data_IF_084789276656
#
_entry.id   IF_084789276656
#
_cell.length_a   1.000
_cell.length_b   1.000
_cell.length_c   1.000
_cell.angle_alpha   90.00
_cell.angle_beta   90.00
_cell.angle_gamma   90.00
#
_symmetry.space_group_name_H-M   'P 1'
#
loop_
_entity.id
_entity.type
_entity.pdbx_description
1 polymer ?
#
# COMPACT_ATOMS: atom_id res chain seq x y z
N UNK A 1 -0.35 -23.16 10.88
CA UNK A 1 0.18 -24.00 9.38
C UNK A 1 -1.31 -23.69 8.18
N UNK A 2 -1.42 -23.03 7.51
CA UNK A 2 -2.16 -23.02 6.72
C UNK A 2 -1.14 -23.70 5.21
N UNK A 3 -1.68 -25.07 5.09
CA UNK A 3 -1.85 -26.10 3.95
C UNK A 3 -1.69 -25.12 2.59
N UNK A 4 -1.21 -25.10 1.80
CA UNK A 4 -1.27 -24.77 0.09
C UNK A 4 -2.62 -25.50 0.00
N UNK A 5 -3.96 -25.40 -0.56
CA UNK A 5 -4.74 -25.67 -0.47
C UNK A 5 -4.75 -25.80 -2.71
N UNK A 6 -4.24 -27.53 -2.55
CA UNK A 6 -4.25 -27.52 -4.12
C UNK A 6 -5.25 -27.50 -4.92
N UNK A 7 -5.47 -26.67 -6.31
CA UNK A 7 -6.76 -25.73 -6.61
C UNK A 7 -7.72 -27.93 -7.22
N UNK A 8 -8.77 -26.82 -6.74
CA UNK A 8 -9.60 -28.64 -7.08
C UNK A 8 -9.10 -29.09 -8.09
N UNK A 9 -9.37 -30.22 -8.58
CA UNK A 9 -9.78 -30.51 -10.03
C UNK A 9 -10.91 -30.21 -10.62
N UNK A 10 -10.66 -29.68 -11.50
CA UNK A 10 -11.62 -29.41 -12.75
C UNK A 10 -12.72 -30.42 -13.06
N UNK A 11 -14.10 -30.28 -12.98
CA UNK A 11 -14.68 -31.55 -13.18
C UNK A 11 -14.49 -31.87 -14.46
N UNK A 12 -13.98 -32.67 -14.44
CA UNK A 12 -13.97 -33.70 -15.56
C UNK A 12 -15.48 -33.92 -16.38
N UNK A 13 -16.46 -33.70 -15.88
CA UNK A 13 -17.80 -33.85 -16.23
C UNK A 13 -18.63 -32.65 -17.36
N UNK A 14 -17.88 -31.40 -17.21
CA UNK A 14 -18.66 -29.93 -18.00
C UNK A 14 -17.34 -29.97 -18.76
N UNK A 15 -17.82 -30.06 -20.25
CA UNK A 15 -17.41 -30.06 -21.38
C UNK A 15 -17.08 -28.74 -21.97
N UNK A 16 -15.65 -28.14 -22.35
CA UNK A 16 -15.27 -27.33 -23.12
C UNK A 16 -16.71 -26.22 -23.98
N UNK A 17 -17.14 -24.88 -22.98
CA UNK A 17 -18.08 -24.13 -23.89
C UNK A 17 -18.13 -24.68 -25.60
N UNK A 18 -16.98 -24.02 -26.34
CA UNK A 18 -16.79 -23.87 -27.84
C UNK A 18 -17.18 -25.71 -28.29
N UNK A 19 -16.55 -26.52 -27.59
CA UNK A 19 -16.94 -28.09 -28.01
C UNK A 19 -18.63 -28.24 -27.81
N UNK A 20 -18.91 -28.03 -26.73
CA UNK A 20 -20.89 -27.56 -26.61
C UNK A 20 -21.30 -27.20 -27.79
N UNK A 21 -21.18 -25.54 -27.86
CA UNK A 21 -21.95 -25.09 -28.74
C UNK A 21 -21.44 -25.21 -30.21
N UNK A 22 -20.19 -25.82 -30.80
CA UNK A 22 -20.64 -26.17 -32.07
C UNK A 22 -21.61 -27.37 -32.21
N UNK A 23 -21.46 -28.60 -31.10
CA UNK A 23 -22.67 -29.34 -31.24
C UNK A 23 -24.10 -29.14 -31.44
N UNK A 24 -23.85 -28.20 -30.65
CA UNK A 24 -25.67 -27.47 -30.29
C UNK A 24 -26.13 -26.92 -31.98
N UNK A 25 -25.28 -26.28 -32.45
CA UNK A 25 -25.23 -25.58 -33.31
C UNK A 25 -25.47 -26.25 -35.06
N UNK A 26 -24.67 -27.03 -35.01
CA UNK A 26 -24.56 -28.18 -35.85
C UNK A 26 -25.80 -29.28 -36.06
N UNK A 27 -26.62 -29.72 -34.50
CA UNK A 27 -27.31 -30.92 -34.67
C UNK A 27 -28.85 -29.76 -35.02
N UNK A 28 -28.53 -28.39 -35.16
CA UNK A 28 -29.93 -27.66 -35.49
C UNK A 28 -29.78 -27.00 -36.73
N UNK A 29 -28.79 -26.50 -36.68
CA UNK A 29 -28.52 -25.71 -38.60
C UNK A 29 -28.51 -26.64 -39.79
N UNK A 30 -28.70 -27.92 -39.62
CA UNK A 30 -28.63 -29.11 -40.38
C UNK A 30 -30.34 -28.88 -40.33
N UNK A 31 -30.90 -29.63 -39.34
CA UNK A 31 -32.48 -29.20 -39.15
C UNK A 31 -33.26 -28.31 -40.00
N UNK A 32 -33.01 -26.86 -39.29
CA UNK A 32 -33.29 -25.73 -40.26
C UNK A 32 -32.96 -25.18 -41.94
N UNK A 33 -31.92 -26.23 -42.51
CA UNK A 33 -31.76 -26.60 -43.58
C UNK A 33 -32.21 -27.10 -44.39
N UNK A 34 -32.90 -28.04 -43.70
CA UNK A 34 -33.83 -28.93 -44.30
C UNK A 34 -35.33 -28.53 -45.07
N UNK A 35 -35.55 -28.97 -46.15
CA UNK A 35 -36.91 -28.50 -46.72
C UNK A 35 -37.88 -29.05 -46.19
N UNK A 36 -38.64 -28.49 -45.93
CA UNK A 36 -40.01 -28.91 -45.33
C UNK A 36 -41.16 -29.62 -46.24
N UNK A 37 -41.52 -30.87 -45.91
CA UNK A 37 -42.50 -31.48 -47.45
C UNK A 37 -43.57 -30.27 -47.68
N UNK A 38 -43.96 -29.44 -46.95
CA UNK A 38 -45.29 -28.84 -47.03
C UNK A 38 -44.45 -27.03 -48.06
N UNK A 39 -42.94 -27.27 -48.44
CA UNK A 39 -42.55 -25.62 -48.82
C UNK A 39 -42.40 -26.17 -49.86
N UNK A 40 -42.53 -24.99 -51.10
CA UNK A 40 -42.37 -24.99 -52.82
C UNK A 40 -40.81 -24.79 -52.47
N UNK A 41 -40.15 -25.61 -53.85
CA UNK A 41 -38.75 -25.06 -53.59
C UNK A 41 -38.46 -23.41 -53.85
N UNK A 42 -39.01 -22.37 -54.74
CA UNK A 42 -38.89 -21.10 -54.37
C UNK A 42 -38.96 -20.68 -53.27
N UNK A 43 -40.27 -21.07 -51.93
CA UNK A 43 -40.09 -21.02 -50.85
C UNK A 43 -38.37 -21.51 -49.89
N UNK A 44 -38.45 -22.36 -49.87
CA UNK A 44 -37.09 -22.97 -49.34
C UNK A 44 -35.98 -22.26 -49.96
N UNK A 45 -35.72 -21.97 -51.51
CA UNK A 45 -34.47 -21.24 -52.04
C UNK A 45 -34.55 -19.65 -51.40
N UNK A 46 -35.70 -19.25 -51.12
CA UNK A 46 -36.05 -17.82 -50.38
C UNK A 46 -35.21 -17.98 -48.74
N UNK A 47 -35.88 -18.86 -48.40
CA UNK A 47 -35.68 -19.12 -46.73
C UNK A 47 -34.18 -19.29 -46.18
N UNK A 48 -33.58 -20.46 -47.18
CA UNK A 48 -32.02 -20.93 -47.04
C UNK A 48 -30.97 -19.86 -47.54
N UNK A 49 -30.62 -18.90 -47.59
CA UNK A 49 -30.14 -18.28 -48.18
C UNK A 49 -28.53 -17.80 -47.27
N UNK A 50 -27.76 -17.68 -47.34
CA UNK A 50 -26.13 -17.94 -46.70
C UNK A 50 -26.52 -16.51 -45.50
N UNK A 51 -26.98 -15.24 -45.60
CA UNK A 51 -27.27 -14.55 -44.81
C UNK A 51 -28.29 -14.87 -43.90
N UNK A 52 -29.73 -15.58 -44.54
CA UNK A 52 -30.69 -16.42 -43.30
C UNK A 52 -29.32 -17.23 -42.60
N UNK A 53 -28.62 -17.79 -43.48
CA UNK A 53 -28.08 -19.16 -42.62
C UNK A 53 -27.00 -18.17 -41.27
N UNK A 54 -26.14 -17.22 -41.80
CA UNK A 54 -25.11 -16.68 -40.48
C UNK A 54 -26.17 -16.03 -39.72
N UNK A 55 -27.37 -15.52 -39.92
CA UNK A 55 -27.87 -14.83 -38.16
C UNK A 55 -29.02 -16.12 -38.17
N UNK A 56 -29.36 -17.34 -38.61
CA UNK A 56 -29.39 -18.13 -37.61
C UNK A 56 -28.31 -18.74 -37.19
N UNK A 57 -27.33 -18.83 -37.58
CA UNK A 57 -26.00 -19.18 -36.40
C UNK A 57 -25.69 -18.14 -35.66
N UNK A 58 -25.76 -17.00 -35.31
CA UNK A 58 -25.67 -16.22 -34.49
C UNK A 58 -26.57 -16.30 -33.24
N UNK A 59 -27.96 -16.44 -33.74
CA UNK A 59 -28.87 -17.31 -32.79
C UNK A 59 -28.54 -18.31 -31.96
N UNK A 60 -28.64 -19.19 -32.88
CA UNK A 60 -28.20 -20.49 -31.93
C UNK A 60 -26.87 -20.64 -31.24
N UNK A 61 -26.01 -19.99 -31.71
CA UNK A 61 -25.52 -19.51 -30.66
C UNK A 61 -25.64 -19.15 -29.28
N UNK A 62 -26.10 -17.92 -29.52
CA UNK A 62 -26.53 -17.14 -28.42
C UNK A 62 -27.51 -17.97 -27.38
N UNK A 63 -27.98 -19.26 -28.64
CA UNK A 63 -29.09 -20.13 -27.25
C UNK A 63 -28.08 -21.20 -26.98
N UNK A 64 -27.14 -21.18 -27.56
CA UNK A 64 -25.87 -22.88 -26.95
C UNK A 64 -25.29 -21.75 -25.44
N UNK A 65 -25.43 -20.46 -25.92
CA UNK A 65 -24.85 -20.01 -24.47
C UNK A 65 -25.49 -20.33 -23.11
N UNK A 66 -26.93 -19.26 -23.54
CA UNK A 66 -28.11 -19.71 -22.30
C UNK A 66 -28.17 -21.08 -21.78
N UNK A 67 -28.15 -22.11 -22.63
CA UNK A 67 -28.85 -23.28 -22.40
C UNK A 67 -27.39 -24.06 -21.74
N UNK A 68 -26.36 -23.36 -22.44
CA UNK A 68 -25.10 -23.83 -21.39
C UNK A 68 -24.80 -23.67 -20.14
N UNK A 69 -24.82 -22.21 -19.97
CA UNK A 69 -25.30 -21.65 -18.49
C UNK A 69 -26.53 -22.48 -17.67
N UNK A 70 -27.37 -22.53 -18.41
CA UNK A 70 -28.57 -23.12 -17.69
C UNK A 70 -28.66 -24.99 -17.08
N UNK A 71 -27.25 -25.48 -17.83
CA UNK A 71 -27.31 -26.91 -17.72
C UNK A 71 -26.01 -26.92 -16.71
N UNK A 72 -25.02 -26.16 -16.42
CA UNK A 72 -23.80 -26.34 -15.80
C UNK A 72 -23.82 -25.18 -14.86
N UNK A 73 -24.34 -24.52 -15.09
CA UNK A 73 -24.09 -23.37 -13.66
C UNK A 73 -24.88 -23.89 -12.70
N UNK A 74 -24.36 -24.08 -11.45
CA UNK A 74 -25.15 -24.96 -9.89
C UNK A 74 -25.02 -23.55 -9.05
N UNK A 75 -25.86 -23.83 -7.73
CA UNK A 75 -25.86 -23.04 -6.97
C UNK A 75 -24.74 -22.90 -6.17
N UNK A 76 -24.02 -21.66 -5.37
CA UNK A 76 -23.14 -21.52 -4.96
C UNK A 76 -23.37 -21.29 -2.98
N UNK A 77 -23.03 -21.99 -2.30
CA UNK A 77 -23.05 -21.69 -0.90
C UNK A 77 -21.76 -21.23 0.05
N UNK A 78 -21.44 -20.89 1.12
CA UNK A 78 -20.35 -20.33 1.68
C UNK A 78 -19.18 -21.24 1.93
N UNK A 79 -19.64 -22.57 1.62
CA UNK A 79 -18.78 -24.13 1.79
C UNK A 79 -18.15 -24.17 0.38
N UNK A 80 -19.17 -23.35 -0.42
CA UNK A 80 -17.85 -23.76 -2.05
C UNK A 80 -17.13 -22.64 -2.36
N UNK A 81 -17.00 -21.54 -1.25
CA UNK A 81 -15.93 -20.61 -1.53
C UNK A 81 -14.94 -20.52 -0.52
N UNK A 82 -13.73 -20.53 -0.87
CA UNK A 82 -12.72 -20.29 -0.01
C UNK A 82 -12.26 -18.71 -0.25
N UNK A 83 -12.59 -18.47 1.05
CA UNK A 83 -12.37 -16.90 1.60
C UNK A 83 -10.77 -16.87 1.55
N UNK A 84 -10.06 -15.92 1.21
CA UNK A 84 -8.26 -15.90 1.19
C UNK A 84 -8.22 -14.44 2.31
N UNK A 85 -7.40 -13.98 2.63
CA UNK A 85 -6.78 -13.26 4.08
C UNK A 85 -7.13 -12.16 3.31
N UNK A 86 -7.84 -10.96 4.01
CA UNK A 86 -8.42 -9.67 3.87
C UNK A 86 -7.49 -8.95 3.62
N UNK A 87 -7.63 -8.17 2.42
CA UNK A 87 -6.33 -6.88 2.05
C UNK A 87 -7.33 -6.07 2.51
N UNK A 88 -6.84 -5.30 3.40
CA UNK A 88 -6.69 -3.92 3.48
C UNK A 88 -6.40 -2.83 3.24
N UNK A 89 -5.60 -2.52 2.19
CA UNK A 89 -5.07 -1.85 0.85
C UNK A 89 -6.28 -1.85 0.47
N UNK A 90 -6.21 -3.09 -0.11
CA UNK A 90 -8.04 -2.42 -1.81
C UNK A 90 -9.02 -2.87 -0.75
N UNK A 91 -9.33 -3.11 0.25
CA UNK A 91 -10.62 -3.32 1.32
C UNK A 91 -11.29 -4.59 0.53
N UNK A 92 -10.70 -5.75 0.17
CA UNK A 92 -11.45 -6.33 -0.37
C UNK A 92 -11.22 -8.26 0.35
N UNK A 93 -11.94 -9.02 -0.37
CA UNK A 93 -12.00 -10.31 0.15
C UNK A 93 -11.26 -10.56 -1.09
N UNK A 94 -10.53 -11.47 -1.69
CA UNK A 94 -9.75 -12.62 -2.71
C UNK A 94 -10.67 -13.97 -2.20
N UNK A 95 -11.71 -14.49 -3.17
CA UNK A 95 -11.92 -15.78 -2.78
C UNK A 95 -11.62 -16.81 -4.16
N UNK A 96 -11.86 -18.18 -3.91
CA UNK A 96 -11.56 -18.82 -4.55
C UNK A 96 -12.82 -19.82 -4.96
N UNK A 97 -13.58 -19.51 -6.24
CA UNK A 97 -15.25 -20.33 -6.75
C UNK A 97 -14.90 -21.75 -7.85
N UNK A 98 -15.48 -22.86 -7.59
CA UNK A 98 -15.37 -23.48 -8.93
C UNK A 98 -16.04 -23.04 -10.09
N UNK A 99 -15.96 -21.23 -9.81
CA UNK A 99 -15.46 -20.46 -11.74
C UNK A 99 -14.90 -19.49 -11.82
N UNK A 100 -13.93 -20.06 -11.05
CA UNK A 100 -12.41 -18.86 -10.99
C UNK A 100 -12.37 -17.92 -9.51
N UNK A 101 -11.79 -17.32 -9.46
CA UNK A 101 -11.42 -16.22 -8.31
C UNK A 101 -12.15 -14.78 -8.70
N UNK A 102 -12.91 -14.60 -7.63
CA UNK A 102 -13.51 -13.43 -7.37
C UNK A 102 -13.14 -12.51 -6.25
N UNK A 103 -13.49 -11.40 -6.58
CA UNK A 103 -12.74 -9.90 -5.62
C UNK A 103 -14.02 -9.89 -4.65
N UNK A 104 -14.23 -9.74 -3.58
CA UNK A 104 -15.34 -9.06 -3.08
C UNK A 104 -14.99 -7.63 -1.95
N UNK A 105 -15.56 -6.83 -2.70
CA UNK A 105 -15.78 -5.46 -2.43
C UNK A 105 -16.01 -5.54 -0.43
N UNK A 106 -15.26 -5.50 0.72
CA UNK A 106 -15.91 -4.87 2.04
C UNK A 106 -14.85 -4.19 3.11
N UNK A 107 -15.73 -2.82 3.11
CA UNK A 107 -15.27 -1.70 3.78
C UNK A 107 -14.90 -2.17 5.10
N UNK A 108 -13.30 -1.84 5.50
CA UNK A 108 -12.35 -1.80 6.41
C UNK A 108 -13.09 -1.12 7.93
N UNK A 109 -13.71 0.17 7.49
CA UNK A 109 -14.79 1.03 8.23
C UNK A 109 -15.50 0.06 9.13
N UNK A 110 -15.43 0.44 10.12
CA UNK A 110 -16.47 0.10 11.33
C UNK A 110 -16.28 -1.50 11.69
N UNK A 111 -14.92 -2.44 11.57
CA UNK A 111 -15.08 -3.34 12.00
C UNK A 111 -15.95 -4.30 10.62
N UNK A 112 -16.20 -3.97 9.58
CA UNK A 112 -17.17 -4.38 8.60
C UNK A 112 -16.38 -5.84 7.98
N UNK A 113 -15.21 -5.56 7.41
CA UNK A 113 -14.57 -7.06 7.45
C UNK A 113 -14.26 -7.95 8.20
N UNK A 114 -14.14 -7.63 9.33
CA UNK A 114 -14.18 -8.85 10.32
C UNK A 114 -15.16 -9.13 10.48
N UNK A 115 -16.50 -8.90 10.59
CA UNK A 115 -17.75 -8.81 11.06
C UNK A 115 -18.06 -9.75 9.67
N UNK A 116 -17.52 -9.37 8.29
CA UNK A 116 -17.84 -10.13 7.09
C UNK A 116 -17.72 -11.56 7.26
N UNK A 117 -15.96 -11.85 7.64
CA UNK A 117 -15.24 -13.06 8.23
C UNK A 117 -15.65 -13.68 8.95
N UNK A 118 -16.11 -13.51 10.11
CA UNK A 118 -16.79 -13.89 11.08
C UNK A 118 -18.27 -14.39 10.87
N UNK A 119 -18.59 -13.59 9.88
CA UNK A 119 -20.23 -14.53 9.62
C UNK A 119 -20.42 -15.25 8.39
N UNK A 120 -18.80 -15.35 7.95
CA UNK A 120 -19.36 -16.22 6.45
C UNK A 120 -20.10 -17.23 5.86
N UNK A 121 -19.83 -18.05 7.42
CA UNK A 121 -20.85 -19.40 7.07
C UNK A 121 -22.27 -19.70 6.98
N UNK A 122 -22.60 -18.02 7.28
CA UNK A 122 -24.26 -17.79 7.64
C UNK A 122 -24.50 -17.06 6.49
N UNK A 123 -23.31 -16.66 5.36
CA UNK A 123 -24.10 -15.47 4.64
C UNK A 123 -25.49 -16.33 3.61
N UNK A 124 -25.94 -15.40 3.24
CA UNK A 124 -26.88 -15.93 1.95
C UNK A 124 -26.29 -15.70 0.61
N UNK A 125 -26.26 -16.47 -0.51
CA UNK A 125 -25.81 -16.34 -1.45
C UNK A 125 -26.87 -15.98 -2.64
N UNK A 126 -27.04 -14.74 -3.26
CA UNK A 126 -28.06 -14.69 -3.83
C UNK A 126 -27.38 -14.10 -5.31
N UNK A 127 -28.36 -14.41 -6.07
CA UNK A 127 -28.64 -13.62 -7.92
C UNK A 127 -27.18 -13.92 -8.31
N UNK A 128 -26.44 -15.25 -8.65
CA UNK A 128 -25.60 -15.31 -9.06
C UNK A 128 -25.92 -14.83 -10.61
N UNK A 129 -24.89 -14.67 -11.59
CA UNK A 129 -24.76 -14.22 -13.15
C UNK A 129 -23.79 -15.19 -13.25
N UNK A 130 -23.17 -15.44 -14.60
CA UNK A 130 -22.77 -16.43 -15.37
C UNK A 130 -22.66 -15.87 -16.80
N UNK A 131 -21.24 -16.23 -17.22
CA UNK A 131 -20.56 -15.95 -18.63
C UNK A 131 -19.87 -16.97 -18.93
N UNK A 132 -19.45 -16.94 -20.32
CA UNK A 132 -18.15 -18.15 -20.74
C UNK A 132 -16.88 -16.84 -21.01
N UNK A 133 -15.84 -17.23 -20.35
CA UNK A 133 -14.57 -16.63 -20.40
C UNK A 133 -13.56 -17.74 -20.46
N UNK A 134 -12.90 -17.89 -21.15
CA UNK A 134 -11.70 -18.60 -21.97
C UNK A 134 -12.30 -20.11 -21.74
N UNK A 135 -13.10 -20.32 -22.10
CA UNK A 135 -13.84 -21.27 -22.97
C UNK A 135 -14.31 -22.11 -21.69
N UNK A 136 -14.87 -21.27 -20.23
CA UNK A 136 -15.28 -22.03 -19.26
C UNK A 136 -16.45 -21.00 -19.00
N UNK A 137 -17.12 -21.80 -17.82
CA UNK A 137 -18.31 -20.65 -17.11
C UNK A 137 -17.27 -20.38 -16.13
N UNK A 138 -18.08 -19.19 -16.26
CA UNK A 138 -17.17 -18.12 -14.93
C UNK A 138 -18.44 -17.09 -13.82
N UNK A 139 -18.30 -16.53 -13.23
CA UNK A 139 -19.29 -15.94 -12.46
C UNK A 139 -18.84 -14.70 -12.82
N UNK A 140 -20.27 -13.77 -13.14
CA UNK A 140 -20.14 -12.32 -13.60
C UNK A 140 -21.03 -11.20 -12.24
N UNK A 141 -21.46 -11.93 -11.89
CA UNK A 141 -21.81 -11.10 -10.30
C UNK A 141 -22.72 -12.31 -9.38
N UNK A 142 -22.35 -11.93 -7.82
CA UNK A 142 -22.42 -12.63 -7.08
C UNK A 142 -23.09 -11.70 -5.91
N UNK A 143 -24.50 -11.68 -4.72
CA UNK A 143 -24.82 -10.97 -3.76
C UNK A 143 -24.46 -11.91 -2.74
N UNK A 144 -23.62 -11.41 -1.57
CA UNK A 144 -23.90 -11.52 -0.41
C UNK A 144 -24.74 -10.92 0.61
N UNK A 145 -25.58 -11.59 1.26
CA UNK A 145 -26.41 -11.21 2.67
C UNK A 145 -26.09 -12.15 3.51
N UNK A 146 -25.34 -11.19 4.97
CA UNK A 146 -24.92 -11.45 6.17
C UNK A 146 -26.35 -12.05 7.03
N UNK A 147 -26.57 -12.27 7.86
CA UNK A 147 -27.08 -12.45 9.31
C UNK A 147 -27.75 -11.85 9.46
N UNK A 148 -27.31 -10.35 9.97
CA UNK A 148 -27.91 -9.07 9.89
C UNK A 148 -28.50 -8.22 8.82
N UNK A 149 -28.15 -8.63 7.28
CA UNK A 149 -29.10 -8.25 6.54
C UNK A 149 -27.67 -7.09 5.49
N UNK A 150 -27.07 -7.21 5.71
CA UNK A 150 -25.81 -6.50 4.84
C UNK A 150 -25.54 -7.22 3.63
N UNK A 151 -25.01 -5.97 2.85
CA UNK A 151 -25.27 -6.53 1.68
C UNK A 151 -24.33 -6.45 0.95
N UNK A 152 -23.13 -6.94 0.10
CA UNK A 152 -22.29 -7.29 -0.46
C UNK A 152 -22.10 -7.95 -1.69
N UNK A 153 -21.43 -6.68 -2.71
CA UNK A 153 -21.84 -7.59 -4.38
C UNK A 153 -20.01 -8.00 -5.08
N UNK A 154 -20.39 -8.95 -5.06
CA UNK A 154 -19.11 -9.36 -6.67
C UNK A 154 -19.53 -8.81 -7.78
N UNK A 155 -19.02 -7.91 -8.43
CA UNK A 155 -19.51 -7.33 -9.88
C UNK A 155 -18.24 -7.32 -10.94
N UNK A 156 -17.79 -8.72 -11.62
CA UNK A 156 -16.56 -8.51 -12.45
C UNK A 156 -17.06 -7.22 -13.49
N UNK A 157 -17.89 -6.60 -13.57
CA UNK A 157 -17.94 -5.37 -14.42
C UNK A 157 -17.55 -4.18 -14.09
N UNK A 158 -17.20 -4.18 -12.60
CA UNK A 158 -16.19 -3.34 -11.74
C UNK A 158 -15.09 -4.14 -11.67
N UNK A 159 -14.25 -4.24 -12.68
CA UNK A 159 -12.93 -4.77 -12.17
C UNK A 159 -12.54 -4.05 -11.76
N UNK A 160 -11.82 -4.06 -10.41
CA UNK A 160 -10.93 -3.09 -10.08
C UNK A 160 -9.89 -3.74 -10.66
N UNK A 161 -8.87 -2.89 -11.27
CA UNK A 161 -7.52 -3.58 -11.49
C UNK A 161 -6.76 -3.75 -10.46
N UNK A 162 -7.15 -4.98 -9.55
CA UNK A 162 -6.19 -5.67 -8.38
C UNK A 162 -4.93 -6.43 -8.98
N UNK A 163 -4.12 -5.35 -8.05
CA UNK A 163 -3.02 -6.04 -7.77
C UNK A 163 -2.71 -6.52 -6.41
N UNK A 164 -2.90 -7.62 -6.50
CA UNK A 164 -2.44 -8.40 -5.29
C UNK A 164 -0.72 -7.86 -4.55
N UNK A 165 -1.00 -7.02 -3.43
CA UNK A 165 0.64 -6.63 -3.35
C UNK A 165 0.57 -7.43 -1.93
N UNK A 166 1.68 -8.30 -2.29
CA UNK A 166 2.30 -9.52 -1.18
C UNK A 166 3.29 -8.69 -0.78
N UNK A 167 3.53 -7.98 0.20
CA UNK A 167 4.60 -7.55 1.33
C UNK A 167 5.08 -9.03 1.81
N UNK A 168 6.34 -8.83 1.42
CA UNK A 168 6.95 -9.80 2.49
C UNK A 168 8.26 -8.40 3.60
N UNK A 169 7.71 -8.86 4.58
CA UNK A 169 8.66 -8.46 5.65
C UNK A 169 9.62 -8.85 6.60
N UNK A 170 10.87 -8.61 6.23
CA UNK A 170 12.09 -9.15 6.67
C UNK A 170 12.34 -8.42 8.12
N UNK A 171 11.92 -9.11 9.48
CA UNK A 171 12.31 -8.77 10.61
C UNK A 171 13.42 -9.43 10.81
N UNK A 172 14.30 -8.04 11.76
CA UNK A 172 15.53 -9.03 12.38
C UNK A 172 15.00 -10.14 13.45
N UNK A 173 16.35 -10.95 13.36
CA UNK A 173 15.81 -11.78 14.78
C UNK A 173 15.82 -11.01 15.84
N UNK A 174 14.74 -11.54 16.70
CA UNK A 174 14.73 -11.12 17.94
C UNK A 174 16.02 -11.73 19.35
N UNK A 175 16.89 -11.11 19.66
CA UNK A 175 17.68 -11.06 20.39
C UNK A 175 17.05 -11.86 21.67
N UNK A 176 16.49 -12.69 21.96
CA UNK A 176 16.38 -13.40 23.59
C UNK A 176 17.62 -13.40 24.32
N UNK A 177 18.68 -13.38 23.61
CA UNK A 177 20.01 -13.64 25.08
C UNK A 177 20.04 -13.27 26.30
N UNK A 178 19.08 -12.48 26.52
CA UNK A 178 18.86 -11.36 27.74
C UNK A 178 18.17 -12.45 28.76
N UNK A 179 17.10 -12.90 27.84
CA UNK A 179 16.37 -14.08 28.47
C UNK A 179 17.28 -15.47 29.47
N UNK A 180 18.03 -15.99 28.82
CA UNK A 180 18.54 -17.10 29.19
C UNK A 180 19.61 -16.71 30.62
N UNK A 181 19.97 -15.35 30.87
CA UNK A 181 20.28 -14.89 32.26
C UNK A 181 19.39 -15.00 33.16
N UNK A 182 18.23 -14.82 33.52
CA UNK A 182 17.21 -14.89 34.38
C UNK A 182 16.94 -16.12 34.59
N UNK A 183 17.52 -17.42 34.58
CA UNK A 183 16.50 -18.70 34.28
C UNK A 183 16.66 -19.27 35.71
N UNK A 184 15.96 -19.30 36.40
CA UNK A 184 15.79 -20.61 37.56
C UNK A 184 15.12 -21.66 36.98
N UNK A 185 16.44 -23.06 37.18
CA UNK A 185 16.34 -24.03 36.27
C UNK A 185 15.33 -25.09 36.36
N UNK A 186 14.88 -25.05 35.19
CA UNK A 186 14.10 -26.32 34.98
C UNK A 186 14.15 -26.89 33.80
N UNK A 187 14.86 -27.98 33.75
CA UNK A 187 15.17 -28.65 32.62
C UNK A 187 13.96 -29.13 31.72
N UNK A 188 13.87 -28.48 30.30
CA UNK A 188 12.83 -28.98 29.28
C UNK A 188 13.53 -28.37 28.04
N UNK A 189 13.29 -29.25 26.95
CA UNK A 189 13.95 -29.13 25.77
C UNK A 189 13.85 -27.71 25.07
N UNK A 190 14.88 -27.37 24.57
CA UNK A 190 15.08 -25.97 23.38
C UNK A 190 14.00 -26.52 22.35
N UNK A 191 12.95 -26.28 22.01
CA UNK A 191 12.50 -25.98 21.11
C UNK A 191 13.04 -24.78 20.09
N UNK A 192 14.00 -25.06 19.35
CA UNK A 192 13.99 -24.24 18.08
C UNK A 192 12.76 -24.16 17.42
N UNK A 193 12.75 -22.69 17.56
CA UNK A 193 11.52 -22.37 16.26
C UNK A 193 12.50 -22.13 14.87
N UNK A 194 11.85 -22.90 13.94
CA UNK A 194 12.78 -22.78 12.73
C UNK A 194 11.39 -21.25 12.52
N UNK A 195 11.93 -20.19 12.01
CA UNK A 195 11.92 -19.72 11.75
C UNK A 195 11.32 -20.00 10.20
N UNK A 196 10.38 -19.83 9.42
CA UNK A 196 9.96 -19.65 8.29
C UNK A 196 10.08 -18.54 7.43
N UNK A 197 11.22 -18.00 7.12
CA UNK A 197 11.11 -16.78 6.19
C UNK A 197 10.16 -16.87 4.82
N UNK A 198 8.73 -16.33 5.12
CA UNK A 198 7.99 -15.96 4.02
C UNK A 198 8.77 -14.56 3.05
N UNK A 199 9.58 -15.05 2.19
CA UNK A 199 10.26 -14.10 1.09
C UNK A 199 9.18 -13.28 0.09
N UNK A 200 8.90 -12.22 0.53
CA UNK A 200 7.63 -11.47 -0.39
C UNK A 200 9.05 -10.68 -0.91
N UNK A 201 8.52 -10.37 -2.09
CA UNK A 201 9.40 -9.75 -3.07
C UNK A 201 9.72 -7.91 -2.48
N UNK A 202 10.79 -8.31 -1.46
CA UNK A 202 11.10 -7.32 -0.81
C UNK A 202 11.96 -6.31 -1.99
N UNK A 203 11.49 -5.01 -1.83
CA UNK A 203 11.87 -3.68 -2.19
C UNK A 203 13.51 -4.06 -2.60
N UNK A 204 14.26 -3.95 -3.89
CA UNK A 204 15.33 -4.08 -4.19
C UNK A 204 16.36 -2.76 -3.33
N UNK A 205 15.71 -1.90 -2.72
CA UNK A 205 16.14 -1.30 -1.28
C UNK A 205 16.33 -1.84 0.13
N UNK A 206 15.50 -2.43 0.61
CA UNK A 206 15.46 -3.52 1.40
C UNK A 206 16.61 -4.80 1.76
N UNK A 207 17.18 -5.06 0.62
CA UNK A 207 17.66 -5.94 0.21
C UNK A 207 19.42 -5.29 -0.05
N UNK A 208 20.32 -6.24 0.60
CA UNK A 208 21.64 -6.06 0.20
C UNK A 208 22.05 -4.39 0.37
N UNK A 209 21.42 -4.32 1.57
CA UNK A 209 21.62 -2.91 2.38
C UNK A 209 23.55 -2.75 2.42
N UNK A 210 24.68 -1.82 1.71
CA UNK A 210 25.22 -1.52 1.62
C UNK A 210 25.98 -1.40 2.93
N UNK A 211 27.06 -2.11 3.86
CA UNK A 211 27.94 -1.80 4.82
C UNK A 211 28.92 -0.95 5.19
N UNK A 212 29.12 0.23 5.79
CA UNK A 212 30.17 1.30 6.18
C UNK A 212 31.17 0.70 7.78
N UNK A 213 32.44 0.36 6.80
CA UNK A 213 33.10 -0.52 7.76
C UNK A 213 34.09 0.57 9.07
N UNK A 214 33.58 2.02 8.43
CA UNK A 214 33.62 2.91 9.06
C UNK A 214 32.69 3.50 10.47
N UNK A 215 32.94 3.31 11.89
CA UNK A 215 31.62 4.28 12.71
C UNK A 215 32.07 5.22 12.46
N UNK A 216 30.57 6.06 12.79
CA UNK A 216 29.84 7.16 12.23
C UNK A 216 29.43 7.71 13.51
N UNK A 217 30.24 7.65 15.08
CA UNK A 217 30.01 7.53 16.71
C UNK A 217 29.15 9.15 16.47
N UNK A 218 29.78 10.15 16.55
CA UNK A 218 28.72 11.32 16.32
C UNK A 218 27.37 11.99 15.56
N UNK A 219 26.85 10.76 14.45
CA UNK A 219 26.14 11.45 14.19
C UNK A 219 24.84 10.73 14.80
N UNK A 220 23.94 11.10 15.03
CA UNK A 220 22.26 10.79 15.63
C UNK A 220 21.27 10.59 14.35
N UNK A 221 20.42 9.60 14.70
CA UNK A 221 19.46 9.53 13.87
C UNK A 221 18.13 9.84 15.03
N UNK A 222 16.74 10.66 14.38
CA UNK A 222 16.09 10.65 14.94
C UNK A 222 14.74 10.35 14.22
N UNK A 223 14.17 9.18 14.21
CA UNK A 223 13.41 8.90 12.72
C UNK A 223 11.78 8.78 13.75
N UNK A 224 10.68 9.23 13.49
CA UNK A 224 9.00 8.76 13.77
C UNK A 224 8.79 8.51 12.29
N UNK A 225 8.25 7.38 12.31
CA UNK A 225 7.06 6.62 11.58
C UNK A 225 5.54 6.23 11.93
N UNK A 226 4.48 7.50 11.28
CA UNK A 226 3.66 7.08 11.97
C UNK A 226 2.37 6.59 10.81
N UNK A 227 1.85 5.61 10.73
CA UNK A 227 0.60 4.48 9.89
C UNK A 227 -0.12 4.36 10.55
N UNK A 228 -0.21 3.88 11.67
CA UNK A 228 -1.66 2.97 12.60
C UNK A 228 -2.08 4.47 13.26
N UNK A 229 -3.10 5.30 12.48
CA UNK A 229 -3.88 5.98 13.15
C UNK A 229 -4.84 5.57 13.74
N UNK A 230 -5.16 6.47 15.24
CA UNK A 230 -6.69 5.31 15.75
C UNK A 230 -7.82 6.10 15.10
N UNK A 231 -7.81 7.45 14.50
CA UNK A 231 -9.43 8.36 14.13
C UNK A 231 -8.82 8.46 12.85
N UNK A 232 -8.40 8.25 12.01
CA UNK A 232 -8.20 9.09 11.06
C UNK A 232 -7.28 7.61 9.75
N UNK A 233 -7.70 7.78 8.39
CA UNK A 233 -6.99 6.79 7.72
C UNK A 233 -5.23 6.33 7.88
N UNK A 234 -4.93 5.21 7.66
CA UNK A 234 -3.58 4.96 7.69
C UNK A 234 -2.86 6.02 6.63
N UNK A 235 -1.43 5.77 6.35
CA UNK A 235 -0.42 6.21 5.99
C UNK A 235 0.07 4.48 5.48
N UNK A 236 0.29 4.49 4.12
CA UNK A 236 0.76 2.72 4.29
C UNK A 236 1.97 3.13 3.92
N UNK A 237 2.51 1.73 4.80
CA UNK A 237 4.53 1.97 4.11
C UNK A 237 5.34 3.29 5.06
N UNK A 238 4.77 3.98 5.81
CA UNK A 238 5.53 4.75 6.44
C UNK A 238 6.28 4.14 7.48
N UNK A 239 5.83 3.05 8.09
CA UNK A 239 6.76 2.09 9.15
C UNK A 239 8.04 1.41 8.63
N UNK A 240 7.37 0.60 7.02
CA UNK A 240 8.40 0.06 6.26
C UNK A 240 9.71 1.24 5.80
N UNK A 241 9.24 2.48 5.78
CA UNK A 241 10.42 3.86 4.98
C UNK A 241 10.61 4.01 6.55
N UNK A 242 10.30 4.30 7.39
CA UNK A 242 11.02 4.07 9.03
C UNK A 242 12.14 3.09 9.17
N UNK A 243 11.83 1.80 9.15
CA UNK A 243 12.37 1.14 9.48
C UNK A 243 13.91 0.79 8.65
N UNK A 244 13.88 0.69 7.44
CA UNK A 244 14.06 0.56 6.14
C UNK A 244 15.46 1.93 6.67
N UNK A 245 15.46 2.95 6.85
CA UNK A 245 16.19 3.96 6.82
C UNK A 245 16.82 4.00 7.88
N UNK A 246 16.36 3.70 9.01
CA UNK A 246 16.82 3.05 10.49
C UNK A 246 18.03 1.99 10.59
N UNK A 247 17.77 1.02 9.00
CA UNK A 247 19.05 -0.01 8.81
C UNK A 247 20.07 1.16 7.97
N UNK A 248 19.55 1.86 6.92
CA UNK A 248 20.49 2.47 6.39
C UNK A 248 21.70 3.52 6.83
N UNK A 249 21.03 4.12 8.51
CA UNK A 249 21.23 4.93 8.92
C UNK A 249 22.46 4.12 10.17
N UNK A 250 21.99 2.88 10.21
CA UNK A 250 23.60 1.89 10.92
C UNK A 250 24.43 1.35 9.71
N UNK A 251 23.89 0.32 8.49
CA UNK A 251 24.86 -0.24 8.24
C UNK A 251 25.17 0.81 7.43
N UNK A 252 24.92 1.58 6.37
CA UNK A 252 25.26 2.45 5.27
C UNK A 252 25.78 3.81 6.05
N UNK A 253 25.16 4.26 7.06
CA UNK A 253 25.95 5.73 6.83
C UNK A 253 26.53 5.43 8.74
N UNK A 254 26.66 3.71 8.74
CA UNK A 254 27.81 3.85 10.21
C UNK A 254 27.56 4.32 11.57
N UNK A 255 26.11 4.49 11.84
CA UNK A 255 25.96 5.35 12.90
C UNK A 255 25.73 4.02 14.03
N UNK A 256 26.15 4.03 15.61
CA UNK A 256 25.83 3.35 16.51
C UNK A 256 24.46 3.18 16.45
N UNK A 257 23.99 1.66 16.92
CA UNK A 257 22.02 1.55 17.16
C UNK A 257 22.03 2.06 17.93
N UNK A 258 22.84 2.40 19.26
CA UNK A 258 22.17 3.81 19.98
C UNK A 258 22.22 4.82 19.61
N UNK A 259 22.50 5.54 18.93
CA UNK A 259 22.39 6.68 18.06
C UNK A 259 20.87 6.87 17.50
N UNK A 260 20.91 5.91 16.74
CA UNK A 260 18.84 5.61 16.15
C UNK A 260 18.28 5.61 17.21
N UNK A 261 17.68 6.55 17.18
CA UNK A 261 16.46 6.68 17.82
C UNK A 261 15.09 6.68 16.93
N UNK A 262 14.27 5.34 17.01
CA UNK A 262 13.36 5.08 15.76
C UNK A 262 12.11 4.60 17.20
N UNK A 263 10.69 5.80 16.16
CA UNK A 263 9.92 5.78 17.17
C UNK A 263 8.85 5.18 15.88
N UNK A 264 7.67 4.58 16.12
CA UNK A 264 6.76 3.49 15.42
C UNK A 264 5.49 4.52 16.28
N UNK A 265 4.32 4.78 15.23
CA UNK A 265 3.44 5.39 15.35
C UNK A 265 2.84 6.31 16.80
N UNK A 266 3.73 7.44 16.60
CA UNK A 266 4.24 8.16 17.99
C UNK A 266 2.90 8.85 18.22
N UNK A 267 2.94 9.46 19.20
CA UNK A 267 1.26 10.28 19.97
C UNK A 267 2.72 11.27 20.23
N UNK A 268 1.41 12.53 20.59
CA UNK A 268 2.10 13.84 21.20
C UNK A 268 3.66 14.03 21.81
N UNK A 269 3.23 12.88 23.38
CA UNK A 269 4.25 12.28 24.38
C UNK A 269 5.19 12.01 23.43
N UNK A 270 5.56 11.01 22.86
CA UNK A 270 6.30 10.74 22.33
C UNK A 270 7.48 11.61 21.21
N UNK A 271 6.57 12.82 20.30
CA UNK A 271 6.98 13.58 19.63
C UNK A 271 7.99 14.44 20.79
N UNK A 272 7.54 14.51 21.59
CA UNK A 272 8.37 16.00 23.10
C UNK A 272 9.32 14.92 23.88
N UNK A 273 9.42 13.94 23.69
CA UNK A 273 10.69 12.79 23.93
C UNK A 273 11.69 13.07 23.26
N UNK A 274 10.75 12.52 21.91
CA UNK A 274 12.46 12.27 20.91
C UNK A 274 12.99 13.77 20.74
N UNK A 275 12.53 14.71 20.84
CA UNK A 275 12.98 16.10 20.65
C UNK A 275 13.96 16.31 22.21
N UNK A 276 13.18 16.40 22.92
CA UNK A 276 14.07 16.62 24.28
C UNK A 276 15.51 15.53 24.42
N UNK A 277 15.53 14.94 23.93
CA UNK A 277 16.43 13.29 23.82
C UNK A 277 17.09 14.21 22.88
N UNK A 278 17.46 14.66 21.98
CA UNK A 278 18.17 14.64 20.82
C UNK A 278 18.81 16.07 21.47
N UNK A 279 17.88 17.04 22.63
CA UNK A 279 18.96 18.33 22.86
C UNK A 279 19.68 18.20 23.78
N UNK A 280 19.08 17.32 24.73
CA UNK A 280 20.27 16.42 26.19
C UNK A 280 21.15 16.21 25.21
N UNK A 281 21.40 15.19 24.21
CA UNK A 281 22.39 14.25 23.04
C UNK A 281 23.97 15.53 23.11
N UNK A 282 22.63 16.78 22.31
CA UNK A 282 23.88 17.48 21.55
C UNK A 282 24.10 18.70 22.81
N UNK A 283 23.75 18.94 24.03
CA UNK A 283 24.41 19.96 24.95
C UNK A 283 25.55 18.55 25.86
N UNK A 284 25.15 17.04 26.09
CA UNK A 284 25.98 16.26 26.61
C UNK A 284 27.52 16.06 25.68
N UNK A 285 27.48 16.13 24.22
CA UNK A 285 28.60 16.19 23.06
C UNK A 285 28.98 18.01 22.75
N UNK A 286 28.47 18.82 23.62
CA UNK A 286 28.92 20.30 23.38
C UNK A 286 28.96 20.61 21.85
N UNK A 287 27.97 20.11 21.14
CA UNK A 287 28.08 20.71 19.71
C UNK A 287 29.02 19.60 18.71
N UNK A 288 29.36 19.15 18.89
CA UNK A 288 30.36 18.16 18.34
C UNK A 288 29.17 17.05 17.86
N UNK A 289 28.31 16.88 16.88
CA UNK A 289 27.43 16.02 16.37
C UNK A 289 26.99 16.68 15.48
N UNK A 290 26.52 16.19 14.64
CA UNK A 290 25.58 16.45 13.18
C UNK A 290 24.17 15.19 13.84
N UNK A 291 23.26 15.67 12.99
CA UNK A 291 21.74 15.04 13.33
C UNK A 291 21.13 15.01 12.29
N UNK A 292 20.03 13.82 12.13
CA UNK A 292 19.35 13.31 10.99
C UNK A 292 18.11 12.86 11.51
N UNK A 293 16.88 14.33 11.11
CA UNK A 293 15.58 13.73 11.64
C UNK A 293 14.91 13.52 10.38
N UNK A 294 14.39 12.39 10.70
CA UNK A 294 13.42 11.96 9.59
C UNK A 294 11.61 12.09 10.29
N UNK A 295 10.65 12.07 9.65
CA UNK A 295 9.29 12.36 9.73
C UNK A 295 8.58 11.35 8.34
N UNK A 296 8.09 10.25 8.75
CA UNK A 296 7.15 9.71 7.33
C UNK A 296 5.49 9.78 8.45
N UNK A 297 4.39 10.28 7.41
CA UNK A 297 3.31 10.53 8.43
C UNK A 297 2.29 11.56 7.73
N UNK A 298 1.37 11.66 8.24
CA UNK A 298 0.13 12.90 8.16
C UNK A 298 0.86 13.90 8.58
N UNK A 299 0.24 14.79 7.94
CA UNK A 299 0.65 16.27 7.96
C UNK A 299 -0.56 17.25 8.31
N UNK A 300 -1.10 18.07 8.95
CA UNK A 300 -2.53 18.77 8.72
C UNK A 300 -2.07 20.48 9.05
N UNK A 301 -3.12 21.14 7.92
CA UNK A 301 -2.75 22.46 8.24
C UNK A 301 -3.88 23.16 9.21
N UNK A 302 -3.11 24.59 9.90
CA UNK A 302 -4.68 25.01 10.20
C UNK A 302 -4.99 25.76 9.30
N UNK A 303 -6.34 25.58 8.95
CA UNK A 303 -6.99 26.65 8.13
C UNK A 303 -7.08 28.16 8.14
N UNK A 304 -7.27 28.56 9.59
CA UNK A 304 -6.93 29.87 9.85
C UNK A 304 -5.66 30.71 9.62
N UNK A 305 -4.66 30.00 10.73
CA UNK A 305 -3.02 30.83 10.64
C UNK A 305 -2.27 29.96 9.46
N UNK A 306 -2.93 29.23 8.87
CA UNK A 306 -1.84 28.83 7.55
C UNK A 306 -0.40 27.76 7.91
N UNK A 307 -0.53 27.45 9.75
CA UNK A 307 0.42 27.17 10.20
C UNK A 307 0.58 25.03 10.05
N UNK A 308 1.77 24.86 9.45
CA UNK A 308 1.41 23.37 9.52
C UNK A 308 1.96 22.34 10.82
N UNK A 309 1.13 21.19 11.05
CA UNK A 309 1.39 19.82 12.36
C UNK A 309 1.67 18.94 11.33
N UNK A 310 2.43 18.00 11.90
CA UNK A 310 2.57 16.69 12.47
C UNK A 310 1.43 16.55 12.83
N UNK A 311 1.20 14.83 12.84
CA UNK A 311 -0.55 14.12 13.30
C UNK A 311 0.47 13.19 14.62
N UNK A 312 -0.16 13.43 15.34
CA UNK A 312 0.08 11.97 16.56
C UNK A 312 -1.07 10.95 15.99
N UNK A 313 -0.37 10.23 16.50
CA UNK A 313 -1.42 8.88 15.78
C UNK A 313 -2.66 8.65 16.56
N UNK A 314 -2.82 9.37 18.06
CA UNK A 314 -3.73 9.36 19.14
C UNK A 314 -4.34 11.01 18.76
N UNK A 315 -4.16 11.14 17.76
CA UNK A 315 -5.06 12.55 17.03
C UNK A 315 -6.00 12.66 16.14
N UNK A 316 -7.26 13.19 15.90
CA UNK A 316 -7.91 13.13 14.40
C UNK A 316 -7.55 14.17 13.68
N UNK A 317 -6.66 15.52 13.95
CA UNK A 317 -6.22 16.67 13.13
C UNK A 317 -7.55 17.42 13.22
N UNK A 318 -8.41 17.31 14.23
CA UNK A 318 -10.07 18.45 14.30
C UNK A 318 -9.35 19.72 15.12
N UNK A 319 -9.10 18.80 16.40
CA UNK A 319 -8.40 19.76 17.54
C UNK A 319 -6.60 20.12 17.53
N UNK A 320 -6.21 21.23 16.56
CA UNK A 320 -5.39 22.08 16.42
C UNK A 320 -4.12 21.57 17.61
N UNK A 321 -5.10 22.03 18.77
CA UNK A 321 -3.61 21.87 19.92
C UNK A 321 -3.49 20.42 20.08
N UNK A 322 -3.67 19.59 19.98
CA UNK A 322 -3.66 18.35 19.67
C UNK A 322 -2.62 17.45 18.54
N UNK A 323 -2.28 18.62 17.78
CA UNK A 323 -1.27 18.61 16.75
C UNK A 323 0.28 18.71 17.35
N UNK A 324 0.77 18.45 16.62
CA UNK A 324 2.65 18.52 16.84
C UNK A 324 2.92 19.52 16.08
N UNK A 325 2.93 21.21 16.33
CA UNK A 325 3.70 22.19 15.79
C UNK A 325 5.00 22.12 14.74
N UNK A 326 4.87 21.87 13.09
CA UNK A 326 5.88 22.03 12.45
C UNK A 326 7.12 22.98 13.28
N UNK A 327 6.92 24.43 13.11
CA UNK A 327 7.15 25.23 13.70
C UNK A 327 8.17 25.18 15.00
N UNK A 328 7.34 24.26 15.85
CA UNK A 328 7.92 23.56 17.10
C UNK A 328 9.74 22.54 16.93
N UNK A 329 8.79 21.87 15.93
CA UNK A 329 10.34 20.56 15.41
C UNK A 329 11.48 21.53 15.01
N UNK A 330 11.30 22.70 13.78
CA UNK A 330 12.33 23.58 13.40
C UNK A 330 12.56 24.25 14.56
N UNK A 331 11.75 25.09 15.35
CA UNK A 331 12.63 25.82 17.04
C UNK A 331 13.57 24.90 17.71
N UNK A 332 13.23 23.52 18.20
CA UNK A 332 13.69 23.19 18.84
C UNK A 332 15.18 22.01 18.41
N UNK A 333 15.29 21.69 17.14
CA UNK A 333 16.34 21.57 16.11
C UNK A 333 17.27 22.38 15.82
N UNK A 334 16.29 23.32 15.21
CA UNK A 334 17.19 24.21 14.73
C UNK A 334 18.12 25.38 16.04
N UNK A 335 17.72 24.98 17.29
CA UNK A 335 18.40 25.63 18.67
C UNK A 335 19.68 24.79 19.42
N UNK A 336 19.90 23.59 18.79
CA UNK A 336 20.42 22.84 18.89
C UNK A 336 22.31 23.18 18.68
N UNK A 337 22.97 23.06 19.59
CA UNK A 337 24.06 23.41 18.66
C UNK A 337 24.72 22.12 17.92
N UNK A 338 24.68 21.77 16.89
CA UNK A 338 25.40 20.67 16.38
C UNK A 338 25.77 21.21 14.88
N UNK A 339 26.60 20.31 14.75
CA UNK A 339 27.79 20.77 13.45
C UNK A 339 26.50 20.60 12.08
N UNK A 340 25.55 19.61 11.72
CA UNK A 340 24.50 20.18 10.81
C UNK A 340 23.38 19.01 11.07
N UNK A 341 22.24 19.89 10.77
CA UNK A 341 21.06 19.20 11.39
C UNK A 341 20.30 19.07 9.73
N UNK A 342 20.35 17.61 9.24
CA UNK A 342 19.45 17.10 8.31
C UNK A 342 17.81 16.69 8.43
N UNK A 343 16.86 17.55 8.13
CA UNK A 343 15.49 17.38 8.31
C UNK A 343 15.10 16.47 7.54
N UNK A 344 14.33 15.46 7.43
CA UNK A 344 13.29 15.16 5.94
C UNK A 344 11.78 14.23 6.30
N UNK A 345 11.26 15.34 5.48
CA UNK A 345 10.03 15.36 5.61
C UNK A 345 9.05 14.37 4.63
N UNK A 346 8.31 13.10 4.90
CA UNK A 346 7.64 12.43 3.89
C UNK A 346 6.40 12.60 4.53
N UNK A 347 6.12 13.98 4.28
CA UNK A 347 4.80 14.32 4.62
C UNK A 347 4.12 15.21 3.74
N UNK A 348 2.57 15.49 3.81
CA UNK A 348 1.63 16.36 3.01
C UNK A 348 1.01 17.15 4.24
N UNK A 349 1.28 18.43 3.84
CA UNK A 349 0.93 19.33 4.66
C UNK A 349 -0.07 20.67 4.12
N UNK A 350 -0.73 19.80 3.18
CA UNK A 350 -1.59 20.62 2.51
C UNK A 350 -2.92 19.85 2.88
N UNK A 351 -3.14 19.16 3.84
CA UNK A 351 -4.40 18.38 4.00
C UNK A 351 -4.86 16.59 3.62
N UNK A 352 -3.94 16.48 2.36
CA UNK A 352 -3.92 15.50 1.36
C UNK A 352 -3.65 14.35 2.18
N UNK A 353 -4.32 12.94 1.83
CA UNK A 353 -3.59 11.82 2.05
C UNK A 353 -2.30 10.90 0.92
N UNK A 354 -1.71 10.21 1.82
CA UNK A 354 -0.87 9.66 0.76
C UNK A 354 -1.36 8.74 -0.81
N UNK A 355 -2.94 8.33 -0.50
CA UNK A 355 -3.56 7.54 -1.51
C UNK A 355 -4.74 8.02 -2.02
N UNK A 356 -4.74 9.47 -1.86
CA UNK A 356 -5.71 10.35 -2.94
C UNK A 356 -6.65 10.99 -1.90
N UNK A 357 -6.86 10.67 -0.75
CA UNK A 357 -7.92 11.44 0.22
C UNK A 357 -7.80 12.69 0.85
N UNK A 358 -8.29 12.95 1.78
CA UNK A 358 -8.22 14.62 2.53
C UNK A 358 -8.60 13.96 3.90
N UNK A 359 -7.32 14.28 4.82
CA UNK A 359 -7.25 14.03 6.13
C UNK A 359 -8.14 14.41 6.69
N UNK A 360 -8.62 15.40 6.86
CA UNK A 360 -10.16 16.43 7.75
C UNK A 360 -10.78 16.29 6.06
N UNK A 361 -11.97 15.32 6.48
CA UNK A 361 -13.28 15.38 5.57
C UNK A 361 -13.57 15.77 6.18
N UNK A 362 -14.68 16.88 6.11
CA UNK A 362 -15.63 17.64 6.64
C UNK A 362 -16.90 17.23 6.04
N UNK A 363 -17.77 16.74 6.64
CA UNK A 363 -19.27 15.96 5.80
C UNK A 363 -19.93 17.14 5.09
N UNK A 364 -19.68 17.00 3.51
CA UNK A 364 -21.00 17.84 3.22
C UNK A 364 -20.05 18.63 2.16
N UNK A 365 -18.43 18.91 2.70
CA UNK A 365 -17.28 19.62 2.04
C UNK A 365 -16.41 19.32 1.30
N UNK A 366 -15.85 19.38 -0.17
CA UNK A 366 -14.86 18.90 -0.74
C UNK A 366 -13.77 19.61 0.02
N UNK A 367 -12.76 18.72 0.33
CA UNK A 367 -11.29 18.87 1.20
C UNK A 367 -10.64 20.37 0.56
N UNK A 368 -10.83 21.46 1.79
CA UNK A 368 -10.10 22.32 0.98
C UNK A 368 -8.69 22.54 1.29
N UNK A 369 -7.93 22.36 -0.10
CA UNK A 369 -6.21 22.38 -0.01
C UNK A 369 -5.53 23.64 0.42
N UNK A 370 -5.49 23.65 1.20
CA UNK A 370 -4.82 24.37 2.27
C UNK A 370 -3.09 24.94 1.83
N UNK A 371 -2.62 26.13 1.63
CA UNK A 371 -1.54 25.72 1.43
C UNK A 371 -0.75 26.34 2.77
N UNK A 372 0.05 26.01 3.56
CA UNK A 372 0.89 25.97 5.13
C UNK A 372 1.60 27.20 4.38
N UNK A 373 1.82 27.95 5.46
CA UNK A 373 3.40 28.37 5.87
C UNK A 373 4.23 27.81 5.52
N UNK A 374 5.35 28.19 4.71
CA UNK A 374 6.51 27.57 5.15
C UNK A 374 7.74 28.33 6.23
N UNK A 375 7.72 27.79 7.02
CA UNK A 375 8.77 27.82 8.04
C UNK A 375 10.47 27.80 7.53
N UNK A 376 10.93 29.56 8.05
CA UNK A 376 11.87 28.81 7.53
C UNK A 376 13.39 28.31 8.29
N UNK A 377 13.88 27.70 7.98
CA UNK A 377 14.92 26.80 8.68
C UNK A 377 15.78 27.54 9.32
N UNK A 378 16.50 27.06 10.98
CA UNK A 378 17.08 27.93 11.36
C UNK A 378 18.40 27.08 11.64
N UNK A 379 19.12 27.67 12.06
CA UNK A 379 20.94 27.26 12.94
C UNK A 379 21.44 26.54 11.70
N UNK A 380 22.20 25.41 11.50
CA UNK A 380 22.54 24.62 10.83
C UNK A 380 22.07 23.55 10.04
N UNK A 381 20.38 24.12 10.16
CA UNK A 381 19.25 23.16 9.25
C UNK A 381 19.51 23.12 7.88
N UNK A 382 19.17 21.59 7.07
CA UNK A 382 18.70 21.70 6.00
C UNK A 382 17.63 20.82 5.78
N UNK A 383 16.10 21.41 5.14
CA UNK A 383 15.09 20.67 5.66
C UNK A 383 14.87 20.39 3.78
N UNK A 384 14.31 18.86 3.74
CA UNK A 384 14.15 18.20 2.69
C UNK A 384 13.12 17.66 2.67
N UNK A 385 11.90 17.87 1.97
CA UNK A 385 10.37 17.70 1.97
C UNK A 385 9.89 16.82 0.82
N UNK A 386 9.31 15.81 0.90
CA UNK A 386 8.56 15.05 -0.23
C UNK A 386 8.22 16.00 -1.15
N UNK A 387 7.65 17.07 -0.79
CA UNK A 387 6.27 17.69 -1.56
C UNK A 387 6.80 19.26 -1.64
N UNK A 388 6.02 20.09 -2.60
CA UNK A 388 5.83 21.66 -2.69
C UNK A 388 4.64 21.56 -2.25
N UNK A 389 4.47 23.28 -1.53
CA UNK A 389 3.54 24.02 -0.99
C UNK A 389 1.62 22.97 -0.98
N UNK A 390 1.47 22.81 -2.00
CA UNK A 390 -0.10 22.07 -2.09
C UNK A 390 -0.37 20.30 -2.85
N UNK A 391 1.03 19.98 -3.25
CA UNK A 391 1.38 18.15 -3.56
C UNK A 391 1.29 17.44 -2.53
N UNK A 392 0.92 15.89 -2.99
CA UNK A 392 0.63 15.33 -2.17
C UNK A 392 1.79 14.47 -2.22
N UNK A 393 2.59 14.12 -0.98
CA UNK A 393 3.96 12.90 -1.05
C UNK A 393 2.76 11.15 -1.21
N UNK A 394 3.63 10.59 -2.35
CA UNK A 394 2.56 9.69 -2.94
C UNK A 394 3.36 7.97 -2.58
N UNK A 395 2.67 7.18 -2.64
CA UNK A 395 3.18 5.71 -2.41
C UNK A 395 3.86 5.07 -3.85
N UNK A 396 4.69 4.63 -3.38
CA UNK A 396 5.60 3.62 -4.98
C UNK A 396 5.21 2.40 -4.51
N UNK A 397 3.73 1.84 -4.69
CA UNK A 397 3.02 0.93 -3.95
C UNK A 397 3.76 -0.64 -4.15
N UNK A 398 4.80 -0.70 -5.77
CA UNK A 398 5.18 -1.98 -5.85
C UNK A 398 6.70 -1.91 -5.26
N UNK A 399 6.90 -1.12 -4.66
CA UNK A 399 8.21 -0.82 -3.72
C UNK A 399 8.16 -1.03 -2.60
N UNK A 400 6.61 -1.01 -1.98
CA UNK A 400 6.65 -1.09 -0.76
C UNK A 400 7.41 0.25 0.29
N UNK A 401 7.25 1.30 -0.72
CA UNK A 401 7.75 2.67 0.48
C UNK A 401 6.85 3.41 -0.46
N UNK A 402 6.80 5.23 0.47
CA UNK A 402 6.90 6.34 -0.01
C UNK A 402 7.69 6.51 -1.34
N UNK A 403 7.39 7.46 -2.33
CA UNK A 403 8.13 7.30 -3.41
C UNK A 403 9.03 7.79 -3.06
N UNK A 404 9.10 9.18 -2.26
CA UNK A 404 10.15 9.87 -1.97
C UNK A 404 11.50 8.87 -0.89
N UNK A 405 11.14 8.35 -0.31
CA UNK A 405 11.82 7.52 0.39
C UNK A 405 12.72 6.72 -0.04
N UNK A 406 11.55 5.52 -0.64
CA UNK A 406 12.12 5.02 -1.79
C UNK A 406 13.36 5.07 -2.92
N UNK A 407 13.77 6.89 -3.36
CA UNK A 407 14.39 7.07 -4.07
C UNK A 407 15.76 7.77 -3.42
N UNK A 408 15.38 7.89 -1.93
CA UNK A 408 16.36 8.54 -0.83
C UNK A 408 16.87 7.31 -0.16
N UNK A 409 16.85 5.96 -0.34
CA UNK A 409 16.92 4.84 0.05
C UNK A 409 18.07 4.39 -1.41
N UNK A 410 17.31 4.22 -2.28
CA UNK A 410 18.00 3.84 -3.28
C UNK A 410 19.27 4.86 -4.16
N UNK A 411 19.40 5.92 -3.54
CA UNK A 411 20.57 6.91 -3.80
C UNK A 411 21.71 6.43 -2.72
N UNK A 412 21.41 6.37 -1.42
CA UNK A 412 22.41 5.75 -0.34
C UNK A 412 22.71 4.96 -0.51
N UNK A 413 21.92 3.35 -0.98
CA UNK A 413 22.22 2.09 -1.63
C UNK A 413 23.40 2.00 -2.61
N UNK A 414 23.12 2.76 -4.15
CA UNK A 414 23.78 2.89 -5.49
C UNK A 414 25.36 3.42 -4.59
N UNK A 415 25.27 4.75 -3.79
CA UNK A 415 26.59 5.40 -3.48
C UNK A 415 27.11 4.72 -2.00
N UNK A 416 26.53 3.96 -1.56
CA UNK A 416 27.06 3.47 -0.45
C UNK A 416 26.75 4.56 1.01
N UNK A 417 26.11 4.95 0.56
CA UNK A 417 26.38 6.26 1.61
C UNK A 417 27.38 7.71 1.49
N UNK A 418 27.86 6.88 0.09
CA UNK A 418 29.10 8.46 -0.02
C UNK A 418 28.62 9.16 -1.00
N UNK A 419 27.31 10.41 -0.59
CA UNK A 419 26.89 11.03 -1.62
C UNK A 419 27.10 12.24 -0.81
N UNK A 420 26.95 13.28 -1.01
CA UNK A 420 27.01 14.84 -0.59
C UNK A 420 25.42 15.58 -0.61
N UNK A 421 24.83 15.78 0.32
CA UNK A 421 23.44 16.59 0.30
C UNK A 421 22.77 16.94 -1.06
N UNK A 422 23.52 17.78 -1.45
CA UNK A 422 23.49 18.39 -3.66
C UNK A 422 22.86 17.15 -4.13
N UNK A 423 23.68 15.55 -4.53
CA UNK A 423 23.82 14.76 -4.96
C UNK A 423 22.56 14.02 -4.55
N UNK A 424 21.85 13.77 -3.39
CA UNK A 424 21.10 13.43 -2.30
C UNK A 424 19.56 13.61 -3.38
N UNK A 425 19.38 15.28 -2.72
CA UNK A 425 18.17 16.25 -3.20
C UNK A 425 18.29 15.96 -4.42
N UNK A 426 19.45 17.05 -5.54
CA UNK A 426 19.19 16.81 -6.65
C UNK A 426 18.53 15.73 -7.12
N UNK A 427 19.45 13.91 -7.01
CA UNK A 427 18.51 12.78 -7.23
C UNK A 427 17.26 12.74 -6.77
N UNK A 428 17.13 12.72 -6.07
CA UNK A 428 15.43 12.56 -5.03
C UNK A 428 14.49 13.34 -5.79
N UNK A 429 15.03 14.35 -5.88
CA UNK A 429 13.16 15.43 -6.67
C UNK A 429 13.67 15.05 -8.03
N UNK A 430 14.71 14.78 -9.27
CA UNK A 430 14.61 14.29 -10.55
C UNK A 430 13.74 13.26 -10.70
N UNK A 431 14.31 12.30 -9.88
CA UNK A 431 13.13 10.99 -9.50
C UNK A 431 12.11 10.70 -9.69
N UNK A 432 11.71 11.51 -8.25
CA UNK A 432 10.38 11.77 -7.90
C UNK A 432 9.43 12.28 -8.60
N UNK A 433 9.89 13.73 -9.61
CA UNK A 433 9.39 14.53 -10.46
C UNK A 433 8.55 13.18 -11.64
N UNK A 434 9.78 12.72 -12.17
CA UNK A 434 9.68 12.01 -13.36
C UNK A 434 8.82 10.83 -12.91
N UNK A 435 8.75 10.11 -12.24
CA UNK A 435 8.42 9.07 -12.05
C UNK A 435 6.63 9.03 -11.28
N UNK A 436 6.67 9.97 -10.23
CA UNK A 436 4.73 10.22 -10.22
C UNK A 436 4.18 10.15 -10.94
N UNK A 437 4.39 11.30 -12.31
CA UNK A 437 3.72 11.27 -13.03
C UNK A 437 3.48 10.18 -13.68
N UNK A 438 4.44 9.23 -13.92
CA UNK A 438 4.19 7.68 -14.65
C UNK A 438 3.49 6.74 -13.75
N UNK A 439 3.60 7.21 -12.42
CA UNK A 439 2.98 5.84 -12.07
C UNK A 439 1.64 6.38 -11.16
N UNK A 440 1.58 7.68 -10.45
CA UNK A 440 0.66 8.32 -9.35
C UNK A 440 -0.50 9.22 -10.45
N UNK A 441 0.00 9.83 -12.00
CA UNK A 441 -0.49 10.59 -12.93
C UNK A 441 -0.80 12.14 -12.11
N UNK A 442 -0.02 12.14 -10.83
CA UNK A 442 0.18 13.55 -10.80
C UNK A 442 1.41 13.84 -10.04
N UNK A 443 2.18 15.12 -10.15
CA UNK A 443 3.30 15.74 -10.06
C UNK A 443 3.53 15.48 -8.33
N UNK A 444 4.95 14.92 -7.85
CA UNK A 444 5.07 15.42 -6.44
C UNK A 444 6.59 16.07 -7.16
N UNK A 445 7.16 17.13 -6.04
CA UNK A 445 8.14 17.67 -6.50
C UNK A 445 8.62 17.93 -5.08
N UNK A 446 9.60 17.35 -4.22
CA UNK A 446 10.26 17.48 -3.53
C UNK A 446 11.25 18.71 -3.60
N UNK A 447 11.58 19.09 -2.32
CA UNK A 447 12.10 20.89 -1.95
C UNK A 447 13.02 20.86 -1.30
N UNK A 448 13.73 21.71 -1.44
CA UNK A 448 15.24 21.32 -0.09
C UNK A 448 15.06 23.08 0.01
N UNK A 449 15.74 23.33 1.74
CA UNK A 449 15.28 24.81 1.96
C UNK A 449 16.99 24.41 3.34
N UNK A 450 17.97 25.51 2.94
CA UNK A 450 18.68 25.44 3.90
C UNK A 450 18.47 27.01 5.01
N UNK A 451 18.76 26.46 5.89
CA UNK A 451 19.46 27.65 7.05
C UNK A 451 20.19 28.69 5.91
N UNK A 452 19.92 30.01 6.75
CA UNK A 452 21.17 31.09 6.45
C UNK A 452 22.70 31.06 6.34
N UNK A 453 22.64 30.07 7.84
CA UNK A 453 24.34 29.60 8.01
C UNK A 453 24.56 29.12 7.85
N UNK A 454 23.93 28.24 6.68
CA UNK A 454 24.54 26.71 5.70
C UNK A 454 24.14 27.00 4.55
N UNK A 455 23.98 28.16 4.08
CA UNK A 455 23.26 28.73 2.57
C UNK A 455 24.56 28.15 1.43
N UNK A 456 25.76 28.27 1.57
CA UNK A 456 26.80 28.03 1.19
C UNK A 456 27.74 26.85 0.98
N UNK A 457 27.47 26.37 1.99
CA UNK A 457 28.50 25.02 2.53
C UNK A 457 27.25 23.73 2.94
N UNK A 458 25.93 23.94 2.97
CA UNK A 458 24.95 22.52 2.86
C UNK A 458 24.98 21.81 2.01
N UNK A 459 25.46 22.30 0.87
CA UNK A 459 25.70 21.20 -0.59
C UNK A 459 26.71 20.23 -0.50
N UNK A 460 27.87 20.51 0.18
CA UNK A 460 29.01 19.45 0.13
C UNK A 460 28.64 18.79 1.66
N UNK A 461 27.69 18.93 2.42
CA UNK A 461 27.67 18.23 3.67
C UNK A 461 27.25 16.49 3.45
N UNK A 462 28.29 15.60 4.16
CA UNK A 462 28.04 14.11 4.02
C UNK A 462 27.30 13.88 5.22
N UNK A 463 26.12 12.77 4.86
CA UNK A 463 25.85 11.89 6.22
C UNK A 463 26.84 10.69 6.42
N UNK A 464 27.73 10.27 5.49
CA UNK A 464 28.56 9.14 5.72
C UNK A 464 30.02 9.72 6.27
N UNK A 465 30.40 9.32 7.14
CA UNK A 465 32.01 10.32 7.49
C UNK A 465 33.04 9.79 7.40
#
# INVERSE_FOLDING_TARGET
SYGAVQPQPVRDDVPAYSVYAKKYVEDRIGKWQEKDPYETLDEYMARVTEEARQAKVKELLKAAEDNYISIYAQDLGPSDIVLRPYDAENEVFLAETKYGEIIIPVPRADNEARMFESNWNGMQLRNPEYYIKDDRLALSSLTFVSPAGRIYRYDDSNALNYTETVVDMQFADIDYSHLASNTSSRPGASQRIKRQNVSVGASDVDVNIPENPKTNENTFAVIIANENYQMVSSVPMALNDGRTLARYCTQTLGLPESNVRYYEDATYGVFMRALNDIKNISTAYDGDIDVIFYYAGHGVPDEQTKDAYLLPVDSDGKEISACFPLSRVYADLGSLNAQSVFVMMDACFSGGQRDGGMVLEKEGMRGIVVRPKQDAPRGNMVVFSAVSDDQTAMPYKEKGHGLFTYYLLKKLQETKGNVTLSELTSYVTEKVEQRSVVINRKVQTPTVRAAAAVADTWKSIKLRK
#
